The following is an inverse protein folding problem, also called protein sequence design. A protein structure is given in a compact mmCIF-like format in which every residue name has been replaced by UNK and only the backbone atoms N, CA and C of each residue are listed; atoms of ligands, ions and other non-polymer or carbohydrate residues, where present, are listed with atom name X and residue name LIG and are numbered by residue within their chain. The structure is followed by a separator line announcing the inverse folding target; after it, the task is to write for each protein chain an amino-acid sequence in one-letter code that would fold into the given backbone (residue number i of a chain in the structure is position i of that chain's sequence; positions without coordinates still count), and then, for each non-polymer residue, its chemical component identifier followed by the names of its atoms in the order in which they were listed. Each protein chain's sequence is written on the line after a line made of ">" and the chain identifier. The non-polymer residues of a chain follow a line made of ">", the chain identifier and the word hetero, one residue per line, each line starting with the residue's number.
data_IF_506420566060
#
_entry.id   IF_506420566060
#
_cell.length_a   1.000
_cell.length_b   1.000
_cell.length_c   1.000
_cell.angle_alpha   90.00
_cell.angle_beta   90.00
_cell.angle_gamma   90.00
#
_symmetry.space_group_name_H-M   'P 1'
#
loop_
_entity.id
_entity.type
_entity.pdbx_description
1 polymer ?
#
# COMPACT_ATOMS: atom_id res chain seq x y z
N UNK A 1 24.27 -0.08 33.84
CA UNK A 1 23.80 0.04 32.04
C UNK A 1 24.61 0.19 31.12
N UNK A 2 24.02 -0.12 30.48
CA UNK A 2 24.91 -0.26 28.78
C UNK A 2 24.50 0.97 27.89
N UNK A 3 25.37 1.83 27.80
CA UNK A 3 25.47 2.98 26.85
C UNK A 3 25.97 2.88 25.73
N UNK A 4 25.07 3.34 24.75
CA UNK A 4 25.03 3.56 22.83
C UNK A 4 26.24 4.07 22.73
N UNK A 5 27.39 3.81 22.07
CA UNK A 5 28.57 4.71 21.89
C UNK A 5 28.40 5.21 20.35
N UNK A 6 27.84 4.48 19.80
CA UNK A 6 27.97 5.06 18.32
C UNK A 6 26.76 4.14 17.31
N UNK A 7 26.50 4.59 16.16
CA UNK A 7 25.50 3.87 15.33
C UNK A 7 26.66 3.89 13.95
N UNK A 8 26.58 2.64 13.22
CA UNK A 8 27.23 2.50 12.14
C UNK A 8 26.00 2.01 11.21
N UNK A 9 26.32 2.78 9.88
CA UNK A 9 25.24 2.21 8.63
C UNK A 9 26.26 1.02 8.01
N UNK A 10 24.69 0.56 7.15
CA UNK A 10 25.65 -0.65 6.70
C UNK A 10 25.32 -0.83 5.02
N UNK A 11 25.41 0.28 4.85
CA UNK A 11 25.27 0.69 3.37
C UNK A 11 25.13 -0.06 2.34
N UNK A 12 26.41 -1.00 2.48
CA UNK A 12 26.37 -2.78 1.16
C UNK A 12 24.82 -3.40 1.91
N UNK A 13 24.03 -3.32 2.79
CA UNK A 13 22.95 -4.12 2.48
C UNK A 13 21.63 -3.57 2.23
N UNK A 14 21.84 -2.30 1.49
CA UNK A 14 21.02 -1.39 0.97
C UNK A 14 20.06 -2.19 -0.03
N UNK A 15 19.18 -2.60 -0.62
CA UNK A 15 18.73 -3.09 -1.48
C UNK A 15 17.52 -2.15 -1.98
N UNK A 16 17.63 -1.73 -3.36
CA UNK A 16 16.92 -0.79 -4.12
C UNK A 16 16.24 -1.49 -5.13
N UNK A 17 14.98 -1.86 -5.01
CA UNK A 17 14.12 -1.81 -6.39
C UNK A 17 13.48 -0.59 -7.10
N UNK A 18 13.12 -0.88 -8.13
CA UNK A 18 12.85 0.18 -9.03
C UNK A 18 11.55 0.17 -9.09
N UNK A 19 10.75 0.31 -8.28
CA UNK A 19 9.23 0.47 -8.08
C UNK A 19 8.90 2.35 -8.45
N UNK A 20 7.46 2.26 -8.98
CA UNK A 20 7.30 3.15 -9.41
C UNK A 20 5.74 3.87 -8.25
N UNK A 21 6.12 4.92 -7.84
CA UNK A 21 5.21 5.21 -6.83
C UNK A 21 5.62 6.02 -5.36
N UNK A 22 4.87 6.86 -4.41
CA UNK A 22 5.49 7.04 -3.18
C UNK A 22 4.49 6.43 -2.19
N UNK A 23 4.87 6.95 -0.92
CA UNK A 23 3.75 6.57 0.48
C UNK A 23 3.94 4.66 0.73
N UNK A 24 5.43 4.50 0.45
CA UNK A 24 5.50 3.33 1.02
C UNK A 24 5.14 2.51 2.32
N UNK A 25 3.78 2.57 2.88
CA UNK A 25 3.76 2.14 4.40
C UNK A 25 4.06 0.30 4.29
N UNK A 26 4.83 0.36 4.63
CA UNK A 26 5.08 -1.69 5.46
C UNK A 26 4.35 -1.93 6.45
N UNK A 27 3.67 -3.30 6.77
CA UNK A 27 3.72 -4.04 7.93
C UNK A 27 3.90 -5.66 8.09
N UNK A 28 4.32 -6.07 9.19
CA UNK A 28 4.92 -7.50 9.00
C UNK A 28 3.72 -8.14 9.55
N UNK A 29 3.29 -9.43 9.29
CA UNK A 29 2.23 -10.26 9.34
C UNK A 29 2.56 -11.14 10.73
N UNK A 30 1.45 -12.10 10.83
CA UNK A 30 1.67 -13.32 11.80
C UNK A 30 2.19 -14.27 10.62
N UNK A 31 1.99 -14.16 9.69
CA UNK A 31 2.18 -15.38 8.60
C UNK A 31 4.09 -15.25 8.00
N UNK A 32 4.62 -14.27 8.74
CA UNK A 32 5.84 -14.15 8.46
C UNK A 32 5.94 -13.47 7.10
N UNK A 33 5.52 -12.96 6.36
CA UNK A 33 5.35 -11.70 5.36
C UNK A 33 5.08 -10.78 6.20
N UNK A 34 5.47 -9.76 4.88
CA UNK A 34 5.45 -8.26 4.74
C UNK A 34 4.56 -7.64 3.90
N UNK A 35 3.55 -6.95 4.09
CA UNK A 35 2.63 -6.19 3.16
C UNK A 35 3.00 -4.64 3.13
N UNK A 36 3.31 -4.10 1.72
CA UNK A 36 3.50 -2.89 1.53
C UNK A 36 2.05 -2.37 0.97
N UNK A 37 1.97 -1.13 1.15
CA UNK A 37 0.93 -0.32 0.07
C UNK A 37 1.58 0.89 -0.63
N UNK A 38 1.64 0.96 -1.88
CA UNK A 38 1.68 2.16 -2.62
C UNK A 38 0.45 3.62 -2.79
N UNK A 39 1.07 5.05 -3.05
CA UNK A 39 -0.02 5.45 -3.95
C UNK A 39 0.69 6.07 -4.77
N UNK A 40 -0.23 6.75 -5.54
CA UNK A 40 0.55 7.11 -6.93
C UNK A 40 1.19 7.07 -7.62
N UNK A 41 1.67 5.99 -8.05
CA UNK A 41 2.42 4.98 -8.61
C UNK A 41 1.71 3.54 -10.14
N UNK A 42 2.73 3.25 -10.77
CA UNK A 42 2.47 1.80 -12.07
C UNK A 42 2.83 0.76 -10.68
N UNK A 43 3.65 0.92 -9.80
CA UNK A 43 4.40 -0.02 -9.41
C UNK A 43 5.61 -1.15 -9.76
N UNK A 44 5.58 -1.93 -9.78
CA UNK A 44 6.70 -2.81 -9.45
C UNK A 44 7.24 -2.91 -11.49
N UNK A 45 8.02 -3.06 -12.18
CA UNK A 45 7.42 -3.84 -13.92
C UNK A 45 8.22 -4.69 -13.93
N UNK A 46 8.94 -5.74 -12.93
CA UNK A 46 9.25 -7.03 -13.11
C UNK A 46 8.38 -8.02 -12.24
N UNK A 47 7.66 -7.25 -11.66
CA UNK A 47 6.38 -8.37 -10.74
C UNK A 47 5.78 -8.81 -11.45
N UNK A 48 4.91 -10.03 -12.10
CA UNK A 48 3.83 -10.47 -12.58
C UNK A 48 2.18 -9.86 -12.16
N UNK A 49 1.60 -9.36 -13.52
CA UNK A 49 0.49 -8.88 -13.01
C UNK A 49 0.66 -7.42 -13.66
N UNK A 50 1.76 -6.72 -13.33
CA UNK A 50 2.17 -5.46 -13.86
C UNK A 50 1.48 -5.11 -15.20
N UNK A 51 0.54 -4.05 -15.30
CA UNK A 51 0.28 -3.61 -16.00
C UNK A 51 0.27 -2.00 -16.67
N UNK A 52 1.34 -1.61 -15.90
CA UNK A 52 1.75 -0.15 -16.32
C UNK A 52 0.44 1.06 -16.05
N UNK A 53 -0.65 0.37 -15.65
CA UNK A 53 -1.45 1.17 -15.10
C UNK A 53 -0.96 2.12 -13.54
N UNK A 54 -1.63 3.20 -13.56
CA UNK A 54 -1.31 4.14 -13.00
C UNK A 54 -2.42 3.96 -11.63
N UNK A 55 -2.05 3.96 -10.34
CA UNK A 55 -2.79 3.52 -9.48
C UNK A 55 -3.06 4.95 -8.42
N UNK A 56 -4.10 4.90 -7.64
CA UNK A 56 -4.34 5.94 -6.33
C UNK A 56 -3.65 5.32 -5.16
N UNK A 57 -4.19 3.86 -4.87
CA UNK A 57 -3.32 3.09 -4.37
C UNK A 57 -3.67 1.40 -4.46
N UNK A 58 -2.56 0.49 -4.35
CA UNK A 58 -2.27 -0.90 -4.41
C UNK A 58 -1.86 -1.63 -3.63
N UNK A 59 -2.46 -2.64 -2.99
CA UNK A 59 -1.16 -3.30 -2.13
C UNK A 59 -0.58 -4.67 -2.59
N UNK A 60 0.74 -4.67 -1.77
CA UNK A 60 1.60 -6.21 -2.18
C UNK A 60 1.86 -6.45 -1.06
N UNK A 61 2.54 -7.70 -1.71
CA UNK A 61 3.15 -8.70 -0.40
C UNK A 61 4.24 -9.06 -0.46
N UNK A 62 5.56 -8.74 0.42
CA UNK A 62 6.73 -9.29 -0.21
C UNK A 62 6.96 -10.65 0.62
N UNK A 63 7.40 -11.46 -0.51
CA UNK A 63 7.90 -12.52 0.07
C UNK A 63 9.83 -12.86 0.13
N UNK A 64 9.92 -13.46 1.18
CA UNK A 64 11.24 -13.51 1.35
C UNK A 64 12.20 -12.64 2.27
N UNK A 65 13.27 -12.49 2.73
CA UNK A 65 14.20 -11.66 3.06
C UNK A 65 15.56 -10.72 1.84
N UNK A 66 15.72 -9.72 2.20
CA UNK A 66 16.86 -9.23 1.71
C UNK A 66 18.49 -10.20 1.15
N UNK A 67 18.73 -10.25 -0.02
CA UNK A 67 18.58 -9.87 -1.02
C UNK A 67 17.16 -10.52 -1.68
N UNK A 68 17.16 -11.27 -1.13
CA UNK A 68 16.38 -12.48 -2.36
C UNK A 68 14.95 -12.39 -2.34
N UNK A 69 14.06 -11.09 -1.74
CA UNK A 69 13.10 -10.98 -1.88
C UNK A 69 12.05 -10.23 -3.01
N UNK A 70 11.20 -10.65 -2.97
CA UNK A 70 10.08 -11.20 -4.29
C UNK A 70 9.11 -9.93 -3.96
N UNK A 71 8.48 -9.18 -4.91
CA UNK A 71 7.26 -8.54 -4.55
C UNK A 71 5.89 -9.35 -5.69
N UNK A 72 4.81 -9.19 -4.96
CA UNK A 72 3.61 -10.07 -5.35
C UNK A 72 2.29 -9.06 -5.24
N UNK A 73 1.70 -8.88 -6.23
CA UNK A 73 0.12 -7.94 -6.27
C UNK A 73 -0.70 -8.72 -5.45
N UNK A 74 -1.03 -8.54 -4.39
CA UNK A 74 -2.70 -8.54 -3.84
C UNK A 74 -3.94 -8.64 -4.59
N UNK A 75 -4.41 -9.13 -5.59
CA UNK A 75 -5.42 -9.09 -6.58
C UNK A 75 -6.61 -9.04 -6.07
N UNK A 76 -6.78 -9.61 -4.43
CA UNK A 76 -7.92 -9.40 -3.88
C UNK A 76 -8.24 -7.96 -3.53
N UNK A 77 -7.45 -6.98 -3.57
CA UNK A 77 -7.08 -5.40 -3.27
C UNK A 77 -8.26 -4.99 -4.50
N UNK A 78 -9.19 -4.11 -4.49
CA UNK A 78 -9.92 -3.30 -5.24
C UNK A 78 -8.77 -2.15 -6.33
N UNK A 79 -8.80 -2.67 -7.54
CA UNK A 79 -8.36 -1.72 -8.63
C UNK A 79 -8.96 -0.29 -8.08
N UNK A 80 -7.99 0.58 -8.16
CA UNK A 80 -8.18 2.05 -7.60
C UNK A 80 -7.38 3.03 -8.68
N UNK A 81 -7.21 3.16 -9.68
CA UNK A 81 -7.16 3.56 -11.06
C UNK A 81 -6.63 5.41 -10.95
N UNK A 82 -5.76 5.91 -11.33
CA UNK A 82 -5.55 7.28 -11.38
C UNK A 82 -6.34 8.23 -12.73
N UNK A 83 -7.06 9.12 -12.74
CA UNK A 83 -7.64 9.53 -13.26
C UNK A 83 -9.09 9.43 -13.68
N UNK A 84 -9.44 9.73 -15.07
CA UNK A 84 -10.82 10.02 -15.03
C UNK A 84 -12.32 8.73 -14.25
N UNK A 85 -12.26 9.67 -12.83
CA UNK A 85 -12.89 8.43 -11.90
C UNK A 85 -14.22 9.67 -12.03
N UNK A 86 -15.17 9.30 -12.36
CA UNK A 86 -16.46 9.87 -12.85
C UNK A 86 -16.84 10.46 -11.34
N UNK A 87 -17.92 11.68 -11.69
CA UNK A 87 -17.91 12.49 -10.69
C UNK A 87 -18.09 12.04 -9.46
N UNK A 88 -18.90 11.38 -9.85
CA UNK A 88 -19.92 10.06 -8.64
C UNK A 88 -18.62 9.45 -7.58
N UNK A 89 -17.28 8.72 -8.21
CA UNK A 89 -16.82 8.35 -7.55
C UNK A 89 -15.37 8.91 -6.71
N UNK A 90 -15.32 9.08 -5.56
CA UNK A 90 -14.04 9.27 -4.61
C UNK A 90 -12.78 8.85 -5.08
N UNK A 91 -11.44 9.37 -5.31
CA UNK A 91 -10.63 8.58 -5.17
C UNK A 91 -10.21 8.51 -3.95
N UNK A 92 -9.20 7.16 -3.42
CA UNK A 92 -8.89 6.75 -2.51
C UNK A 92 -7.31 6.48 -2.22
N UNK A 93 -7.15 6.87 -1.84
CA UNK A 93 -5.07 7.19 -1.34
C UNK A 93 -5.26 6.45 -0.22
N UNK A 94 -4.24 5.33 -0.58
CA UNK A 94 -3.55 4.78 0.68
C UNK A 94 -2.92 5.70 1.59
N UNK A 95 -2.96 5.28 3.27
CA UNK A 95 -2.39 6.38 3.95
C UNK A 95 -1.86 5.60 5.28
N UNK A 96 -1.56 3.91 5.22
CA UNK A 96 -1.40 3.27 6.30
C UNK A 96 -1.59 2.04 6.29
N UNK A 97 -1.15 0.52 6.25
CA UNK A 97 -1.20 -0.61 6.42
C UNK A 97 -0.90 -1.07 7.25
N UNK A 98 -1.66 -2.50 8.26
CA UNK A 98 -1.20 -2.36 9.40
C UNK A 98 -1.95 -3.72 9.90
N UNK A 99 -0.89 -5.51 9.77
CA UNK A 99 -0.98 -6.70 10.24
C UNK A 99 -1.50 -6.37 11.83
N UNK A 100 -2.20 -7.19 11.87
CA UNK A 100 -2.76 -7.42 13.75
C UNK A 100 -3.42 -8.95 13.51
N UNK A 101 -2.45 -10.04 13.76
CA UNK A 101 -3.37 -11.03 13.96
C UNK A 101 -3.24 -11.71 12.43
N UNK A 102 -4.32 -12.33 12.01
CA UNK A 102 -4.58 -12.37 10.66
C UNK A 102 -4.84 -11.83 9.65
N UNK A 103 -5.12 -10.47 10.03
CA UNK A 103 -5.81 -9.56 8.82
C UNK A 103 -5.09 -8.54 8.78
N UNK A 104 -5.34 -7.79 8.04
CA UNK A 104 -4.81 -6.31 7.63
C UNK A 104 -6.18 -5.49 7.47
N UNK A 105 -5.33 -4.33 7.92
CA UNK A 105 -6.30 -3.28 7.87
C UNK A 105 -5.88 -2.00 7.24
N UNK A 106 -6.10 -1.64 6.17
CA UNK A 106 -5.69 -0.43 5.08
C UNK A 106 -6.75 1.01 5.34
N UNK A 107 -5.95 2.33 5.70
CA UNK A 107 -6.84 3.64 6.14
C UNK A 107 -6.59 4.37 4.44
N UNK A 108 -7.64 4.55 3.99
CA UNK A 108 -7.88 4.81 2.69
C UNK A 108 -8.39 6.84 2.91
N UNK A 109 -8.08 7.80 2.48
CA UNK A 109 -8.15 8.84 2.20
C UNK A 109 -8.93 9.19 1.12
N UNK A 110 -9.77 10.10 0.82
CA UNK A 110 -10.38 10.49 -0.40
C UNK A 110 -10.33 12.18 -0.34
N UNK A 111 -10.25 13.06 -1.58
CA UNK A 111 -10.60 14.41 -1.83
C UNK A 111 -11.85 14.74 -1.81
N UNK A 112 -12.24 15.94 -1.49
CA UNK A 112 -13.69 15.94 -2.18
C UNK A 112 -14.17 16.39 -3.24
N UNK A 113 -13.32 16.69 -4.07
CA UNK A 113 -12.99 17.28 -5.67
C UNK A 113 -11.45 17.00 -6.51
N UNK A 114 -12.05 16.36 -7.65
CA UNK A 114 -10.26 16.67 -8.19
C UNK A 114 -9.42 17.66 -7.91
N UNK A 115 -8.24 17.14 -8.01
CA UNK A 115 -7.24 17.88 -7.22
C UNK A 115 -6.73 19.23 -8.41
N UNK A 116 -7.18 19.64 -9.64
CA UNK A 116 -7.14 20.57 -10.14
C UNK A 116 -8.41 21.71 -10.28
N UNK A 117 -8.88 21.11 -8.73
CA UNK A 117 -10.11 22.12 -8.26
C UNK A 117 -9.35 23.23 -7.08
N UNK A 118 -9.80 24.18 -7.12
CA UNK A 118 -9.67 25.22 -6.37
C UNK A 118 -10.13 24.89 -5.25
N UNK A 119 -9.96 24.82 -3.73
CA UNK A 119 -10.30 24.18 -2.54
C UNK A 119 -10.86 22.95 -2.44
N UNK A 120 -9.90 21.97 -3.56
CA UNK A 120 -9.42 20.75 -3.09
C UNK A 120 -8.67 20.31 -2.02
N UNK A 121 -9.86 19.32 -1.36
CA UNK A 121 -8.97 18.79 0.35
C UNK A 121 -8.91 17.48 0.61
N UNK A 122 -8.64 16.44 1.53
CA UNK A 122 -9.00 15.57 2.35
C UNK A 122 -10.08 15.69 2.92
N UNK A 123 -11.20 14.56 3.25
CA UNK A 123 -12.21 15.11 4.08
C UNK A 123 -12.98 14.21 4.53
N UNK A 124 -12.36 12.58 4.18
CA UNK A 124 -12.46 11.44 4.93
C UNK A 124 -11.39 10.60 4.90
N UNK A 125 -11.83 9.51 5.90
CA UNK A 125 -10.82 8.62 6.40
C UNK A 125 -12.16 7.03 6.20
N UNK A 126 -11.13 6.59 5.35
CA UNK A 126 -12.04 5.22 5.45
C UNK A 126 -11.10 4.02 5.96
N UNK A 127 -11.69 3.11 6.57
CA UNK A 127 -11.09 1.65 7.01
C UNK A 127 -11.58 0.98 5.90
N UNK A 128 -10.73 0.03 5.48
CA UNK A 128 -10.84 -1.30 5.41
C UNK A 128 -9.82 -2.37 5.41
N UNK A 129 -10.50 -3.65 5.32
CA UNK A 129 -9.47 -4.86 6.25
C UNK A 129 -10.02 -6.13 5.48
N UNK A 130 -9.09 -6.76 5.74
CA UNK A 130 -8.81 -8.09 4.66
C UNK A 130 -8.84 -9.21 5.76
N UNK A 131 -9.48 -10.06 6.03
CA UNK A 131 -10.04 -11.16 7.23
C UNK A 131 -9.07 -12.17 6.69
N UNK A 132 -8.27 -11.79 5.63
CA UNK A 132 -7.71 -13.90 5.22
C UNK A 132 -5.96 -13.02 4.42
N UNK A 133 -5.53 -12.02 5.15
CA UNK A 133 -4.11 -11.41 4.44
C UNK A 133 -4.15 -10.84 3.28
N UNK A 134 -4.88 -10.20 2.68
CA UNK A 134 -5.32 -9.69 1.21
C UNK A 134 -5.69 -10.69 0.17
N UNK A 135 -6.35 -12.10 0.53
CA UNK A 135 -7.09 -11.97 -0.60
C UNK A 135 -8.86 -11.87 -0.69
N UNK A 136 -9.07 -11.40 0.19
CA UNK A 136 -10.59 -10.40 0.34
C UNK A 136 -10.58 -9.44 1.04
N UNK A 137 -11.38 -8.22 0.52
CA UNK A 137 -10.86 -6.59 1.21
C UNK A 137 -12.60 -6.49 1.05
N UNK A 138 -12.56 -5.86 2.63
CA UNK A 138 -14.06 -5.68 2.94
C UNK A 138 -14.10 -4.37 3.68
N UNK A 139 -15.32 -3.52 3.49
CA UNK A 139 -15.87 -1.87 4.42
C UNK A 139 -15.72 -2.76 6.04
N UNK A 140 -15.53 -1.08 6.39
CA UNK A 140 -15.56 -1.64 7.88
C UNK A 140 -16.89 -1.78 8.53
N UNK A 141 -18.28 -2.04 7.83
CA UNK A 141 -19.34 -2.66 8.15
C UNK A 141 -19.51 -3.91 7.70
N UNK A 142 -18.28 -5.34 6.79
CA UNK A 142 -18.34 -5.95 6.86
C UNK A 142 -19.02 -6.01 4.99
N UNK A 143 -19.18 -5.43 4.47
CA UNK A 143 -20.04 -5.50 3.13
C UNK A 143 -18.72 -5.18 1.87
N UNK A 144 -18.12 -5.80 1.20
CA UNK A 144 -17.31 -5.54 -0.06
C UNK A 144 -17.10 -4.59 -0.96
#
# INVERSE_FOLDING_TARGET
>A
MTRIVGIRTLDETIHRMGGIGDNWYTTWAANDRLYTSLTDGTGFPDVEGYTGMFHNTRVFAINGNPPHHSFEYLHGFPDLPFGDVPEEKYRYYGFGIIALDDRLYHFLTTPNHPFEYEGSRFVGCKLVYSPDLGETWLNQDGSP
#
